data_IF_458190681347
#
_entry.id   IF_458190681347
#
_cell.length_a   1.000
_cell.length_b   1.000
_cell.length_c   1.000
_cell.angle_alpha   90.00
_cell.angle_beta   90.00
_cell.angle_gamma   90.00
#
_symmetry.space_group_name_H-M   'P 1'
#
loop_
_entity.id
_entity.type
_entity.pdbx_description
1 polymer ?
#
# COMPACT_ATOMS: atom_id res chain seq x y z
N UNK A 1 -8.76 -11.97 6.38
CA UNK A 1 -8.55 -12.18 4.23
C UNK A 1 -7.20 -12.80 4.88
N UNK A 2 -6.97 -13.62 3.68
CA UNK A 2 -5.56 -14.30 3.27
C UNK A 2 -4.95 -13.89 1.96
N UNK A 3 -3.82 -13.57 2.08
CA UNK A 3 -2.91 -12.92 0.65
C UNK A 3 -2.04 -14.10 0.25
N UNK A 4 -1.57 -13.73 -0.69
CA UNK A 4 -0.16 -14.50 -1.43
C UNK A 4 0.22 -12.96 -1.85
N UNK A 5 1.19 -12.20 -1.09
CA UNK A 5 2.04 -11.04 -1.35
C UNK A 5 2.97 -10.69 -2.17
N UNK A 6 3.31 -9.94 -2.70
CA UNK A 6 4.39 -9.70 -3.86
C UNK A 6 5.29 -8.75 -3.59
N UNK A 7 6.19 -8.42 -3.12
CA UNK A 7 6.92 -7.12 -3.13
C UNK A 7 7.75 -6.97 -3.87
N UNK A 8 7.27 -6.22 -5.11
CA UNK A 8 8.46 -6.02 -6.60
C UNK A 8 9.81 -4.92 -6.34
N UNK A 9 10.94 -4.71 -6.42
CA UNK A 9 11.54 -3.66 -6.29
C UNK A 9 11.88 -3.67 -4.97
N UNK A 10 13.09 -2.64 -4.53
CA UNK A 10 13.61 -2.04 -2.86
C UNK A 10 12.07 -1.88 -2.09
N UNK A 11 11.71 -0.79 -2.66
CA UNK A 11 10.58 -0.64 -1.69
C UNK A 11 9.56 -1.35 -1.56
N UNK A 12 8.84 -2.24 -2.50
CA UNK A 12 8.38 -3.65 -2.18
C UNK A 12 8.52 -4.68 -1.66
N UNK A 13 9.67 -4.70 -1.69
CA UNK A 13 10.31 -5.84 -0.88
C UNK A 13 10.61 -5.46 0.86
N UNK A 14 11.16 -4.21 0.87
CA UNK A 14 10.95 -3.94 2.29
C UNK A 14 9.35 -3.57 2.78
N UNK A 15 9.07 -3.31 2.37
CA UNK A 15 7.07 -2.99 3.00
C UNK A 15 6.53 -4.87 3.11
N UNK A 16 6.99 -5.73 2.32
CA UNK A 16 6.63 -6.87 2.36
C UNK A 16 7.03 -7.29 3.50
N UNK A 17 8.43 -7.19 4.09
CA UNK A 17 9.27 -7.46 5.52
C UNK A 17 8.65 -6.84 6.58
N UNK A 18 8.10 -5.49 6.44
CA UNK A 18 7.60 -5.17 7.06
C UNK A 18 6.41 -5.23 8.13
N UNK A 19 5.35 -5.76 6.59
CA UNK A 19 4.01 -6.59 6.93
C UNK A 19 4.26 -7.66 7.81
N UNK A 20 5.02 -8.62 7.24
CA UNK A 20 5.31 -10.14 8.13
C UNK A 20 6.08 -9.68 9.60
N UNK A 21 6.43 -8.92 9.55
CA UNK A 21 7.27 -8.48 10.88
C UNK A 21 5.55 -7.69 11.66
N UNK A 22 5.01 -6.90 11.80
CA UNK A 22 4.28 -6.49 12.04
C UNK A 22 2.69 -7.33 12.13
N UNK A 23 2.48 -8.36 11.18
CA UNK A 23 1.57 -9.48 11.52
C UNK A 23 1.97 -10.42 12.76
N UNK A 24 3.54 -10.64 12.85
CA UNK A 24 4.11 -11.54 14.42
C UNK A 24 3.90 -10.90 15.16
N UNK A 25 3.85 -9.31 15.52
CA UNK A 25 3.62 -8.85 16.46
C UNK A 25 3.01 -8.84 16.89
N UNK A 26 1.71 -8.55 16.19
CA UNK A 26 -0.10 -8.36 16.38
C UNK A 26 -0.60 -9.70 16.22
N UNK A 27 -0.16 -11.23 16.16
CA UNK A 27 -0.98 -11.86 16.21
C UNK A 27 -1.84 -12.22 15.39
N UNK A 28 -1.48 -11.64 13.94
CA UNK A 28 -2.18 -11.35 12.58
C UNK A 28 -1.87 -12.47 11.85
N UNK A 29 -2.49 -13.04 10.73
CA UNK A 29 -2.41 -13.96 9.47
C UNK A 29 -3.02 -13.52 8.19
N UNK A 30 -1.74 -12.50 7.57
CA UNK A 30 -2.73 -11.64 6.33
C UNK A 30 -1.25 -12.24 5.16
N UNK A 31 -0.05 -12.70 5.85
CA UNK A 31 0.61 -13.12 4.51
C UNK A 31 0.87 -14.54 4.33
N UNK A 32 -0.35 -15.32 3.77
CA UNK A 32 -0.17 -16.45 3.78
C UNK A 32 0.88 -17.18 2.68
N UNK A 33 0.98 -16.54 1.84
CA UNK A 33 1.95 -16.41 1.10
C UNK A 33 2.76 -15.24 0.82
N UNK A 34 4.28 -15.12 0.91
CA UNK A 34 4.90 -13.77 0.43
C UNK A 34 6.04 -14.36 -0.72
N UNK A 35 6.27 -13.29 -1.17
CA UNK A 35 7.58 -12.98 -2.45
C UNK A 35 7.73 -11.78 -2.72
N UNK A 36 9.22 -11.71 -2.65
CA UNK A 36 10.31 -10.79 -3.14
C UNK A 36 10.69 -10.74 -4.37
N UNK A 37 10.98 -9.95 -4.98
CA UNK A 37 10.86 -10.35 -6.87
C UNK A 37 11.86 -8.27 -7.31
N UNK A 38 13.20 -8.67 -7.30
CA UNK A 38 13.84 -7.75 -7.82
C UNK A 38 15.66 -7.94 -8.48
N UNK A 39 15.80 -6.59 -9.18
CA UNK A 39 16.59 -7.02 -9.69
C UNK A 39 18.24 -6.86 -9.52
N UNK A 40 18.14 -6.47 -7.74
CA UNK A 40 19.68 -6.47 -7.07
C UNK A 40 19.73 -6.87 -5.73
N UNK A 41 20.64 -7.62 -6.27
CA UNK A 41 20.97 -8.98 -5.27
C UNK A 41 20.94 -8.21 -3.34
N UNK A 42 21.68 -7.30 -3.33
CA UNK A 42 22.07 -6.17 -2.19
C UNK A 42 20.72 -6.04 -2.25
N UNK A 43 20.10 -5.69 -2.45
CA UNK A 43 18.36 -4.97 -1.91
C UNK A 43 18.06 -6.76 -1.73
N UNK A 44 17.83 -7.33 -2.17
CA UNK A 44 17.19 -8.82 -2.03
C UNK A 44 17.72 -9.14 -0.55
N UNK A 45 18.79 -8.62 -0.21
CA UNK A 45 19.69 -9.56 1.64
C UNK A 45 19.37 -8.16 2.42
N UNK A 46 18.62 -7.64 2.20
CA UNK A 46 17.84 -6.53 3.21
C UNK A 46 16.49 -7.03 4.03
N UNK A 47 15.14 -7.81 3.80
CA UNK A 47 14.92 -8.59 4.55
C UNK A 47 14.91 -9.10 5.32
N UNK A 48 14.24 -9.37 6.62
CA UNK A 48 14.88 -9.85 7.90
C UNK A 48 14.09 -10.88 7.84
N UNK A 49 12.87 -11.06 7.85
CA UNK A 49 11.68 -11.72 8.57
C UNK A 49 11.33 -12.60 6.97
N UNK A 50 11.13 -12.41 6.05
CA UNK A 50 10.88 -13.06 4.70
C UNK A 50 12.07 -14.30 4.28
N UNK A 51 11.51 -15.77 4.46
CA UNK A 51 12.91 -16.35 4.03
C UNK A 51 13.70 -16.29 2.74
N UNK A 52 14.71 -16.97 2.55
CA UNK A 52 15.65 -16.56 1.52
C UNK A 52 15.05 -16.94 0.15
N UNK A 53 14.46 -18.43 0.25
CA UNK A 53 13.99 -19.15 -1.35
C UNK A 53 12.84 -18.08 -1.54
N UNK A 54 12.03 -17.24 -0.81
CA UNK A 54 11.17 -16.40 -1.10
C UNK A 54 11.60 -15.41 -1.64
N UNK A 55 12.85 -15.05 -2.26
CA UNK A 55 13.67 -14.02 -2.44
C UNK A 55 13.95 -14.14 -4.34
N UNK A 56 13.46 -13.48 -4.89
CA UNK A 56 13.84 -13.96 -6.62
C UNK A 56 14.37 -13.12 -7.40
N UNK A 57 15.79 -13.17 -7.38
CA UNK A 57 16.45 -12.04 -8.49
C UNK A 57 16.09 -12.51 -9.64
N UNK A 58 15.71 -11.22 -10.41
CA UNK A 58 15.50 -11.15 -11.88
C UNK A 58 16.76 -10.58 -12.96
N UNK A 59 17.03 -10.94 -13.72
CA UNK A 59 17.58 -9.61 -14.63
C UNK A 59 19.30 -10.23 -14.14
N UNK A 60 19.70 -11.49 -13.58
CA UNK A 60 21.31 -11.49 -13.97
C UNK A 60 22.07 -12.07 -15.02
N UNK A 61 21.18 -12.50 -15.71
CA UNK A 61 22.00 -12.39 -16.99
C UNK A 61 22.00 -11.29 -18.23
N UNK A 62 21.39 -10.13 -17.78
CA UNK A 62 20.61 -9.00 -18.58
C UNK A 62 21.73 -8.17 -18.58
N UNK A 63 22.02 -7.55 -20.11
CA UNK A 63 23.34 -6.76 -19.78
C UNK A 63 23.42 -5.40 -19.18
N UNK A 64 22.47 -4.64 -19.05
CA UNK A 64 21.81 -3.29 -18.10
C UNK A 64 21.90 -3.27 -16.38
N UNK A 65 21.19 -4.80 -16.23
CA UNK A 65 21.15 -4.80 -14.78
C UNK A 65 22.11 -6.09 -14.41
N UNK A 66 22.60 -6.90 -14.81
CA UNK A 66 24.00 -8.36 -14.22
C UNK A 66 23.59 -8.65 -12.51
N UNK A 67 21.93 -8.61 -12.38
CA UNK A 67 22.09 -8.58 -10.10
C UNK A 67 22.38 -7.24 -9.55
N UNK A 68 22.42 -6.29 -10.57
CA UNK A 68 23.04 -4.76 -9.49
C UNK A 68 22.03 -3.48 -9.41
N UNK A 69 20.45 -4.13 -10.16
CA UNK A 69 19.51 -2.99 -10.14
C UNK A 69 19.47 -2.45 -11.64
N UNK A 70 18.70 -1.85 -12.13
CA UNK A 70 18.32 -0.83 -13.14
C UNK A 70 18.60 0.32 -12.67
N UNK A 71 18.94 0.65 -12.25
CA UNK A 71 19.15 2.42 -12.10
C UNK A 71 18.46 3.07 -12.01
N UNK A 72 16.91 2.95 -11.41
CA UNK A 72 15.92 4.14 -11.66
C UNK A 72 15.14 3.97 -13.19
N UNK A 73 15.75 2.93 -14.00
CA UNK A 73 15.64 2.74 -15.52
C UNK A 73 14.03 2.10 -15.28
N UNK A 74 13.00 2.54 -15.59
CA UNK A 74 11.50 1.53 -15.31
C UNK A 74 11.46 0.63 -17.04
N UNK A 75 11.64 1.01 -18.33
CA UNK A 75 11.92 0.20 -19.40
C UNK A 75 12.80 -0.49 -19.31
N UNK A 76 13.81 -0.31 -18.47
CA UNK A 76 14.81 -1.81 -18.44
C UNK A 76 14.28 -2.48 -17.22
N UNK A 77 13.63 -2.02 -16.12
CA UNK A 77 12.92 -2.87 -15.30
C UNK A 77 11.71 -3.92 -15.84
N UNK A 78 11.25 -2.93 -16.68
CA UNK A 78 10.15 -3.80 -18.01
C UNK A 78 10.78 -4.68 -18.35
N UNK A 79 11.82 -4.50 -19.27
CA UNK A 79 12.64 -5.41 -20.26
C UNK A 79 13.30 -6.74 -19.23
N UNK A 80 13.76 -6.44 -18.35
CA UNK A 80 14.29 -7.81 -17.67
C UNK A 80 13.05 -8.27 -17.22
N UNK A 81 12.10 -7.71 -16.38
CA UNK A 81 10.69 -9.04 -16.31
C UNK A 81 10.17 -9.61 -17.13
N UNK A 82 10.09 -9.04 -18.56
CA UNK A 82 9.54 -9.71 -20.02
C UNK A 82 10.39 -10.71 -20.27
N UNK A 83 12.16 -10.60 -19.89
CA UNK A 83 12.75 -11.69 -20.36
C UNK A 83 12.81 -13.28 -20.01
N UNK A 84 12.77 -12.23 -17.97
CA UNK A 84 12.79 -13.43 -17.44
C UNK A 84 11.36 -14.35 -16.58
N UNK A 85 10.22 -13.99 -17.54
CA UNK A 85 8.54 -13.89 -17.06
C UNK A 85 9.22 -15.66 -16.77
N UNK A 86 9.50 -16.67 -17.92
CA UNK A 86 9.65 -18.15 -17.27
C UNK A 86 10.09 -18.43 -15.58
N UNK A 87 11.02 -17.37 -15.25
CA UNK A 87 11.48 -17.66 -13.94
C UNK A 87 10.80 -17.04 -12.61
N UNK A 88 9.86 -15.90 -13.35
CA UNK A 88 8.56 -15.44 -12.84
C UNK A 88 7.71 -15.96 -12.34
N UNK A 89 7.25 -17.38 -13.30
CA UNK A 89 6.16 -17.74 -13.55
C UNK A 89 6.43 -19.16 -13.02
N UNK A 90 7.80 -19.91 -12.84
CA UNK A 90 8.66 -21.11 -12.00
C UNK A 90 8.02 -20.96 -10.42
N UNK A 91 8.22 -19.55 -9.97
CA UNK A 91 8.10 -18.98 -8.64
C UNK A 91 6.46 -19.10 -8.18
N UNK A 92 5.76 -18.28 -8.77
CA UNK A 92 4.22 -18.53 -8.69
C UNK A 92 3.55 -19.64 -8.62
N UNK A 93 4.17 -21.13 -9.20
CA UNK A 93 3.54 -22.18 -9.50
C UNK A 93 4.23 -22.72 -7.85
N UNK A 94 5.09 -22.37 -7.06
CA UNK A 94 5.33 -22.74 -5.69
C UNK A 94 3.89 -22.26 -4.69
N UNK A 95 3.24 -21.07 -5.21
CA UNK A 95 2.56 -20.58 -4.40
C UNK A 95 0.97 -20.93 -4.23
N UNK A 96 0.08 -21.92 -3.04
CA UNK A 96 -0.62 -22.32 -2.96
C UNK A 96 -1.92 -21.25 -3.20
N UNK A 97 -2.38 -21.18 -4.46
CA UNK A 97 -3.38 -20.07 -4.64
C UNK A 97 -5.11 -19.73 -4.08
N UNK A 98 -5.45 -21.23 -4.33
CA UNK A 98 -6.31 -21.80 -3.50
C UNK A 98 -6.73 -22.20 -1.98
N UNK A 99 -5.68 -21.05 -0.97
CA UNK A 99 -5.72 -21.28 0.13
C UNK A 99 -5.46 -19.31 0.33
N UNK A 100 -5.63 -18.66 -0.90
CA UNK A 100 -5.65 -16.94 -0.47
C UNK A 100 -6.88 -16.48 -0.91
N UNK A 101 -7.53 -15.68 -0.68
CA UNK A 101 -8.73 -14.65 -0.86
C UNK A 101 -8.35 -13.85 -2.23
N UNK A 102 -6.90 -13.38 -2.14
CA UNK A 102 -6.49 -12.55 -3.22
C UNK A 102 -4.90 -12.03 -3.34
N UNK A 103 -4.20 -11.82 -4.21
CA UNK A 103 -3.08 -11.82 -4.61
C UNK A 103 -2.83 -10.13 -4.65
N UNK A 104 -1.51 -9.32 -3.34
CA UNK A 104 -1.14 -8.28 -3.49
C UNK A 104 0.15 -7.54 -3.75
N UNK A 105 -0.02 -6.72 -4.87
CA UNK A 105 1.54 -6.53 -5.54
C UNK A 105 1.96 -5.32 -5.21
N UNK A 106 2.51 -5.53 -4.08
CA UNK A 106 3.67 -4.27 -3.74
C UNK A 106 4.71 -3.86 -4.76
N UNK A 107 4.88 -2.06 -4.78
CA UNK A 107 5.89 -1.67 -5.74
C UNK A 107 6.20 -0.01 -5.14
N UNK A 108 7.48 0.28 -5.58
CA UNK A 108 7.51 1.58 -5.42
C UNK A 108 7.50 1.91 -6.61
N UNK A 109 7.12 3.30 -7.45
CA UNK A 109 6.26 3.62 -8.53
C UNK A 109 7.53 4.52 -9.15
N UNK A 110 8.00 5.20 -8.09
CA UNK A 110 9.42 6.04 -8.27
C UNK A 110 10.78 5.53 -9.01
N UNK A 111 10.74 4.23 -8.37
CA UNK A 111 11.69 3.25 -8.71
C UNK A 111 12.28 2.71 -10.48
N UNK A 112 13.27 2.00 -10.67
CA UNK A 112 13.62 1.60 -12.13
C UNK A 112 12.65 -0.19 -11.86
N UNK A 113 13.08 -1.16 -11.20
CA UNK A 113 12.52 -2.39 -10.56
C UNK A 113 10.93 -2.24 -10.80
N UNK A 114 10.70 -1.62 -9.62
CA UNK A 114 9.20 -1.71 -9.06
C UNK A 114 8.26 -0.93 -10.09
N UNK A 115 8.46 0.20 -10.48
CA UNK A 115 7.46 0.46 -11.30
C UNK A 115 7.45 -0.29 -12.93
N UNK A 116 8.62 -0.52 -13.14
CA UNK A 116 8.73 -1.55 -14.91
C UNK A 116 8.38 -2.86 -14.65
N UNK A 117 8.92 -3.81 -13.52
CA UNK A 117 8.44 -4.95 -13.53
C UNK A 117 7.00 -5.45 -12.99
N UNK A 118 6.43 -4.17 -11.47
CA UNK A 118 5.34 -4.86 -11.27
C UNK A 118 4.52 -4.90 -12.07
N UNK A 119 4.12 -4.45 -13.07
CA UNK A 119 2.49 -4.39 -13.94
C UNK A 119 3.11 -5.42 -15.06
N UNK A 120 4.26 -6.21 -15.56
CA UNK A 120 4.22 -6.89 -16.29
C UNK A 120 3.89 -8.39 -14.89
N UNK A 121 4.47 -8.38 -13.95
CA UNK A 121 4.28 -9.57 -12.69
C UNK A 121 2.57 -9.36 -12.84
N UNK A 122 2.24 -8.12 -12.60
CA UNK A 122 0.45 -8.41 -12.50
C UNK A 122 -0.14 -9.00 -13.57
N UNK A 123 0.87 -8.71 -14.96
CA UNK A 123 -0.09 -9.59 -16.25
C UNK A 123 0.08 -10.79 -16.34
N UNK A 124 0.80 -11.61 -15.62
CA UNK A 124 1.28 -12.65 -15.73
C UNK A 124 0.77 -13.38 -14.61
N UNK A 125 -0.09 -13.20 -13.41
CA UNK A 125 -0.42 -13.36 -11.85
C UNK A 125 -1.98 -13.53 -12.65
N UNK A 126 -2.42 -12.23 -13.47
CA UNK A 126 -3.78 -12.25 -14.04
C UNK A 126 -4.19 -13.82 -14.95
N UNK A 127 -3.08 -14.09 -15.64
CA UNK A 127 -2.91 -14.97 -16.59
C UNK A 127 -2.81 -16.16 -16.11
N UNK A 128 -2.59 -16.75 -14.74
CA UNK A 128 -2.36 -17.96 -14.22
C UNK A 128 -3.58 -17.80 -13.39
N UNK A 129 -3.96 -16.91 -12.50
CA UNK A 129 -5.38 -17.30 -11.46
C UNK A 129 -6.24 -16.17 -12.00
N UNK A 130 -7.52 -16.98 -11.14
CA UNK A 130 -8.86 -16.18 -11.10
C UNK A 130 -9.00 -15.00 -9.97
N UNK A 131 -8.73 -15.04 -8.70
CA UNK A 131 -8.11 -15.02 -7.45
C UNK A 131 -7.99 -13.09 -8.00
N UNK A 132 -8.75 -11.94 -7.22
CA UNK A 132 -8.54 -10.60 -7.44
C UNK A 132 -7.04 -10.32 -7.13
N UNK A 133 -6.29 -9.50 -7.64
CA UNK A 133 -4.67 -8.84 -8.04
C UNK A 133 -5.36 -7.21 -7.37
N UNK A 134 -4.42 -6.76 -6.37
CA UNK A 134 -4.76 -5.52 -5.54
C UNK A 134 -3.17 -5.16 -5.62
N UNK A 135 -3.29 -3.86 -6.22
CA UNK A 135 -1.81 -2.82 -6.23
C UNK A 135 -1.87 -2.24 -4.72
N UNK A 136 -0.64 -2.36 -4.52
CA UNK A 136 -0.13 -1.88 -3.31
C UNK A 136 0.93 -0.61 -3.79
N UNK A 137 0.75 0.69 -4.11
CA UNK A 137 1.95 1.40 -4.56
C UNK A 137 2.48 2.91 -4.05
N UNK A 138 4.04 2.79 -3.84
CA UNK A 138 4.51 3.82 -3.23
C UNK A 138 4.68 4.76 -4.13
N UNK A 139 4.15 6.11 -4.15
CA UNK A 139 3.96 7.42 -4.86
C UNK A 139 5.64 7.88 -4.21
N UNK A 140 6.69 8.57 -5.25
CA UNK A 140 7.91 9.21 -5.09
C UNK A 140 7.46 10.60 -3.75
N UNK A 141 8.78 11.27 -3.24
CA UNK A 141 7.77 12.27 -2.87
C UNK A 141 8.38 13.46 -3.75
N UNK A 142 8.44 14.38 -3.27
CA UNK A 142 8.58 15.54 -4.59
C UNK A 142 10.04 16.00 -4.58
N UNK A 143 10.94 15.63 -2.88
CA UNK A 143 12.25 15.57 -2.95
C UNK A 143 12.91 14.63 -3.95
N UNK A 144 12.54 13.85 -4.55
CA UNK A 144 13.38 12.79 -5.28
C UNK A 144 13.68 13.07 -6.43
N UNK A 145 13.16 14.14 -6.76
CA UNK A 145 13.15 14.44 -8.39
C UNK A 145 12.38 14.05 -9.74
N UNK A 146 12.56 14.40 -10.74
CA UNK A 146 11.99 14.50 -11.63
C UNK A 146 11.66 13.26 -12.61
N UNK A 147 12.81 12.21 -12.17
CA UNK A 147 12.94 10.86 -12.66
C UNK A 147 11.87 10.09 -12.13
N UNK A 148 12.21 9.80 -10.68
CA UNK A 148 10.77 9.23 -10.05
C UNK A 148 9.84 9.44 -10.64
N UNK A 149 9.26 11.15 -10.59
CA UNK A 149 8.20 11.33 -10.87
C UNK A 149 7.79 11.32 -12.20
N UNK A 150 8.45 11.57 -13.33
CA UNK A 150 8.16 10.67 -14.79
C UNK A 150 8.05 8.97 -14.94
N UNK A 151 8.77 7.95 -13.78
CA UNK A 151 8.67 6.52 -13.59
C UNK A 151 7.36 6.92 -12.90
N UNK A 152 6.71 7.16 -12.02
CA UNK A 152 5.38 7.56 -11.16
C UNK A 152 4.32 7.27 -12.35
N UNK A 153 4.51 8.87 -12.84
CA UNK A 153 3.32 8.79 -13.67
C UNK A 153 2.83 7.89 -14.43
N UNK A 154 4.31 7.49 -15.48
CA UNK A 154 3.58 6.05 -16.50
C UNK A 154 3.27 4.77 -15.84
N UNK A 155 4.12 4.59 -14.75
CA UNK A 155 3.65 3.51 -13.62
C UNK A 155 2.06 3.51 -13.79
N UNK A 156 2.02 4.39 -12.76
CA UNK A 156 0.77 5.23 -12.46
C UNK A 156 -0.48 3.69 -13.21
N UNK A 157 -0.49 4.89 -14.67
CA UNK A 157 -1.23 4.23 -15.98
C UNK A 157 -1.13 2.95 -16.47
N UNK A 158 -0.41 2.10 -16.09
CA UNK A 158 -0.04 0.59 -16.62
C UNK A 158 -0.50 0.08 -15.35
N UNK A 159 -0.62 0.62 -13.66
CA UNK A 159 -0.48 -0.21 -12.61
C UNK A 159 -1.96 -0.10 -12.52
N UNK A 160 -2.49 1.03 -12.12
CA UNK A 160 -3.88 0.98 -11.59
C UNK A 160 -5.34 0.18 -12.77
N UNK A 161 -5.09 0.40 -14.38
CA UNK A 161 -5.91 -0.31 -14.59
C UNK A 161 -5.38 -1.98 -15.04
N UNK A 162 -4.80 -2.25 -14.37
CA UNK A 162 -3.90 -3.62 -13.95
C UNK A 162 -4.95 -4.65 -13.26
N UNK A 163 -4.94 -3.66 -11.61
CA UNK A 163 -5.05 -4.62 -10.76
C UNK A 163 -6.86 -4.33 -10.33
N UNK A 164 -7.76 -4.71 -9.62
CA UNK A 164 -8.77 -4.83 -9.38
C UNK A 164 -9.09 -3.77 -8.50
N UNK A 165 -8.20 -3.15 -7.65
CA UNK A 165 -8.01 -2.18 -6.96
C UNK A 165 -6.31 -1.76 -6.44
N UNK A 166 -6.48 0.03 -6.41
CA UNK A 166 -5.07 0.42 -6.25
C UNK A 166 -5.21 1.13 -4.92
N UNK A 167 -4.31 0.61 -3.68
CA UNK A 167 -4.23 1.40 -2.48
C UNK A 167 -2.81 2.03 -2.80
N UNK A 168 -3.00 3.54 -2.73
CA UNK A 168 -1.81 4.67 -2.98
C UNK A 168 -0.97 4.92 -1.74
N UNK A 169 0.10 5.11 -1.71
CA UNK A 169 0.40 5.77 -0.66
C UNK A 169 1.60 6.58 -0.85
N UNK A 170 1.69 8.18 -0.09
CA UNK A 170 2.09 9.37 -0.88
C UNK A 170 3.35 9.43 0.35
N UNK A 171 5.02 9.22 0.09
CA UNK A 171 6.04 9.43 0.59
C UNK A 171 6.03 10.97 0.81
N UNK A 172 5.58 12.10 0.14
CA UNK A 172 5.52 12.89 0.41
C UNK A 172 4.87 13.92 1.70
N UNK A 173 3.10 13.27 1.69
CA UNK A 173 2.70 13.13 2.50
C UNK A 173 3.36 12.36 4.21
N UNK A 174 4.03 11.87 4.09
CA UNK A 174 4.29 10.91 5.66
C UNK A 174 5.99 11.77 5.45
N UNK A 175 6.29 12.62 5.49
CA UNK A 175 7.77 13.03 5.31
C UNK A 175 7.86 13.65 6.60
N UNK A 176 8.76 13.61 7.12
CA UNK A 176 8.71 14.07 8.82
C UNK A 176 10.04 15.04 8.50
N UNK A 177 10.45 16.20 9.17
CA UNK A 177 11.52 16.71 9.39
C UNK A 177 12.64 16.67 10.11
N UNK A 178 14.05 16.33 9.55
CA UNK A 178 14.52 16.42 10.45
C UNK A 178 15.19 15.35 10.61
N UNK A 179 14.69 13.80 10.39
CA UNK A 179 15.41 12.84 10.10
C UNK A 179 16.00 12.52 8.79
N UNK A 180 16.80 11.24 8.95
CA UNK A 180 17.64 10.48 7.92
C UNK A 180 16.60 10.06 7.17
N UNK A 181 17.15 10.04 5.47
CA UNK A 181 16.08 9.64 4.68
C UNK A 181 15.51 8.02 4.73
N UNK A 182 16.39 7.09 5.10
CA UNK A 182 16.59 5.46 5.84
C UNK A 182 15.47 5.62 6.61
N UNK A 183 15.40 6.64 8.08
CA UNK A 183 14.63 6.17 9.51
C UNK A 183 13.39 6.76 8.61
N UNK A 184 13.18 7.72 7.76
CA UNK A 184 11.68 8.25 6.99
C UNK A 184 11.08 7.23 6.41
N UNK A 185 11.71 6.38 5.41
CA UNK A 185 11.04 4.96 5.20
C UNK A 185 10.71 3.97 6.13
N UNK A 186 11.60 3.62 7.26
CA UNK A 186 11.09 2.99 7.81
C UNK A 186 9.95 2.94 8.64
N UNK A 187 9.86 4.50 9.15
CA UNK A 187 8.64 5.15 9.88
C UNK A 187 7.45 5.15 8.57
N UNK A 188 7.93 5.31 7.57
CA UNK A 188 6.80 5.54 6.67
C UNK A 188 6.23 3.23 5.99
N UNK A 189 7.19 2.91 6.33
CA UNK A 189 7.01 1.58 6.14
C UNK A 189 6.07 1.02 7.46
N UNK A 190 5.93 1.06 8.25
CA UNK A 190 5.46 0.68 9.55
C UNK A 190 4.16 1.23 9.80
N UNK A 191 3.87 2.49 9.58
CA UNK A 191 2.38 3.30 9.11
C UNK A 191 2.07 2.41 7.92
N UNK A 192 2.43 2.33 7.45
CA UNK A 192 1.74 1.67 5.84
C UNK A 192 1.32 0.02 6.63
N UNK A 193 2.36 -0.78 6.64
CA UNK A 193 1.91 -1.70 7.19
C UNK A 193 0.90 -2.03 7.99
N UNK A 194 0.99 -1.06 9.14
CA UNK A 194 0.04 -1.06 10.29
C UNK A 194 -1.56 -0.95 10.04
N UNK A 195 -1.81 -0.22 8.96
CA UNK A 195 -2.63 0.58 7.77
C UNK A 195 -3.05 -1.12 7.40
N UNK A 196 -2.69 -1.51 6.42
CA UNK A 196 -2.60 -2.59 5.64
C UNK A 196 -3.21 -3.70 6.26
N UNK A 197 -2.47 -4.08 7.20
CA UNK A 197 -2.87 -5.44 8.31
C UNK A 197 -4.05 -5.46 8.93
N UNK A 198 -3.73 -4.54 9.45
CA UNK A 198 -5.22 -4.21 10.53
C UNK A 198 -6.38 -4.01 9.33
N UNK A 199 -6.23 -3.47 8.43
CA UNK A 199 -7.46 -3.71 7.45
C UNK A 199 -7.76 -4.80 7.31
N UNK A 200 -7.03 -5.83 6.36
CA UNK A 200 -6.95 -6.63 5.53
C UNK A 200 -7.14 -7.82 6.62
N UNK A 201 -6.32 -8.07 7.42
CA UNK A 201 -6.55 -9.06 8.44
C UNK A 201 -7.44 -9.49 8.94
N UNK A 202 -8.13 -8.40 8.93
CA UNK A 202 -9.37 -8.81 9.84
C UNK A 202 -10.38 -10.06 9.71
N UNK A 203 -10.73 -10.81 10.55
CA UNK A 203 -11.95 -11.52 10.52
C UNK A 203 -10.95 -12.79 10.21
N UNK A 204 -9.58 -12.80 10.46
CA UNK A 204 -9.11 -14.10 10.36
C UNK A 204 -8.84 -14.47 11.95
N UNK A 205 -9.59 -14.84 13.10
CA UNK A 205 -9.47 -14.96 14.40
C UNK A 205 -10.29 -16.28 14.07
N UNK A 206 -9.57 -17.35 15.53
CA UNK A 206 -9.81 -18.71 15.30
C UNK A 206 -11.76 -18.92 15.49
N UNK A 207 -12.02 -19.58 15.30
CA UNK A 207 -13.32 -20.02 14.87
C UNK A 207 -14.52 -19.66 16.87
N UNK A 208 -13.73 -19.71 17.65
CA UNK A 208 -13.94 -19.37 19.19
C UNK A 208 -14.38 -18.00 19.30
N UNK A 209 -13.72 -16.87 18.47
CA UNK A 209 -14.05 -15.68 18.68
C UNK A 209 -14.75 -14.32 18.10
N UNK A 210 -16.29 -15.12 18.08
CA UNK A 210 -17.52 -14.49 17.86
C UNK A 210 -17.82 -13.04 18.23
N UNK A 211 -17.12 -11.95 17.48
CA UNK A 211 -17.09 -11.09 17.13
C UNK A 211 -19.12 -10.80 16.89
N UNK A 212 -19.89 -9.92 17.63
CA UNK A 212 -21.43 -9.82 17.03
C UNK A 212 -21.31 -9.23 15.59
N UNK A 213 -20.35 -8.51 14.95
CA UNK A 213 -20.51 -8.15 13.73
C UNK A 213 -18.94 -8.25 13.01
N UNK A 214 -18.35 -9.73 13.33
CA UNK A 214 -16.72 -9.59 12.89
C UNK A 214 -16.41 -9.70 11.50
N UNK A 215 -15.55 -8.94 11.05
CA UNK A 215 -15.58 -8.84 9.39
C UNK A 215 -15.15 -9.99 8.70
N UNK A 216 -15.58 -10.17 7.40
CA UNK A 216 -15.29 -11.17 6.49
C UNK A 216 -14.07 -10.85 5.16
N UNK A 217 -13.33 -11.70 4.63
CA UNK A 217 -13.03 -11.36 3.38
C UNK A 217 -13.88 -10.66 2.45
N UNK A 218 -15.00 -10.95 2.30
CA UNK A 218 -15.81 -11.00 1.29
C UNK A 218 -16.29 -9.22 1.52
N UNK A 219 -16.69 -9.18 2.54
CA UNK A 219 -16.95 -7.58 2.60
C UNK A 219 -15.50 -6.49 2.18
N UNK A 220 -14.64 -6.80 2.57
CA UNK A 220 -13.36 -6.60 2.01
C UNK A 220 -13.35 -6.17 0.82
N UNK A 221 -13.63 -7.34 -0.23
CA UNK A 221 -13.43 -7.40 -1.29
C UNK A 221 -14.28 -6.68 -2.03
N UNK A 222 -15.93 -6.81 -1.38
CA UNK A 222 -16.81 -5.82 -2.08
C UNK A 222 -16.66 -4.71 -1.99
N UNK A 223 -15.67 -4.28 -0.96
CA UNK A 223 -15.24 -2.47 -0.92
C UNK A 223 -14.46 -2.06 -1.73
N UNK A 224 -13.71 -2.99 -1.91
CA UNK A 224 -12.18 -2.84 -3.20
C UNK A 224 -12.78 -3.39 -4.52
N UNK A 225 -13.51 -3.98 -4.90
CA UNK A 225 -14.34 -4.01 -6.35
C UNK A 225 -15.07 -3.18 -6.75
N UNK A 226 -14.00 -2.13 -7.05
CA UNK A 226 -14.90 -0.56 -7.66
C UNK A 226 -13.88 -0.25 -9.19
N UNK A 227 -12.47 -1.38 -8.91
CA UNK A 227 -11.22 -0.62 -9.44
C UNK A 227 -10.57 0.84 -8.69
N UNK A 228 -9.92 1.21 -9.81
CA UNK A 228 -9.34 2.87 -9.27
C UNK A 228 -8.39 2.30 -8.20
N UNK A 229 -8.25 3.88 -7.57
CA UNK A 229 -7.47 4.47 -6.51
C UNK A 229 -7.72 4.61 -5.15
N UNK A 230 -6.99 3.42 -3.69
CA UNK A 230 -8.18 4.45 -2.79
C UNK A 230 -7.13 4.30 -1.86
N UNK A 231 -7.23 4.87 -0.61
CA UNK A 231 -6.46 5.11 0.15
C UNK A 231 -7.15 5.11 1.83
N UNK A 232 -6.56 5.01 2.58
CA UNK A 232 -6.81 4.29 3.95
C UNK A 232 -6.33 5.58 5.12
N UNK A 233 -7.17 5.30 5.98
CA UNK A 233 -6.80 6.33 7.37
C UNK A 233 -6.79 5.54 8.59
N UNK A 234 -6.37 6.37 9.69
CA UNK A 234 -6.17 5.02 10.51
C UNK A 234 -6.22 6.32 11.90
N UNK A 235 -7.13 5.99 13.00
CA UNK A 235 -6.68 6.15 14.21
C UNK A 235 -6.44 5.15 15.44
N UNK A 236 -5.55 5.48 16.60
CA UNK A 236 -6.31 4.26 17.65
C UNK A 236 -6.72 5.25 19.10
N UNK A 237 -6.93 4.44 20.12
CA UNK A 237 -7.09 4.90 21.55
C UNK A 237 -7.10 4.29 22.62
N UNK A 238 -5.55 3.97 24.01
CA UNK A 238 -5.34 3.42 24.59
C UNK A 238 -7.25 3.22 25.10
N UNK A 239 -7.21 1.53 25.52
CA UNK A 239 -8.61 1.34 26.28
C UNK A 239 -7.73 1.51 28.17
N UNK A 240 -8.59 1.22 28.92
CA UNK A 240 -8.12 1.61 30.43
C UNK A 240 -9.02 -0.03 30.89
N UNK A 241 -8.05 -0.88 30.94
CA UNK A 241 -8.81 -2.15 31.34
C UNK A 241 -9.91 -1.44 32.59
N UNK A 242 -11.00 -2.40 32.27
CA UNK A 242 -12.64 -2.02 33.34
C UNK A 242 -11.41 -2.97 34.94
N UNK A 243 -11.04 -1.80 35.38
CA UNK A 243 -10.76 -2.50 36.67
C UNK A 243 -11.74 -3.28 37.56
N UNK A 244 -11.61 -4.53 37.90
CA UNK A 244 -12.29 -5.05 38.60
C UNK A 244 -12.29 -4.49 40.32
N UNK A 245 -13.41 -3.23 40.28
CA UNK A 245 -13.49 -2.66 41.36
C UNK A 245 -14.11 -3.73 42.06
N UNK A 246 -13.69 -4.36 43.53
CA UNK A 246 -14.00 -5.25 44.65
C UNK A 246 -14.56 -4.40 45.65
N UNK A 247 -15.51 -3.40 45.21
CA UNK A 247 -16.85 -2.87 46.26
C UNK A 247 -17.78 -2.42 45.27
N UNK A 248 -18.38 -2.44 44.62
CA UNK A 248 -19.40 -2.62 43.76
C UNK A 248 -20.66 -2.72 44.17
N UNK A 249 -20.90 -3.04 45.71
CA UNK A 249 -21.82 -3.67 46.14
C UNK A 249 -22.69 -2.86 47.18
N UNK A 250 -22.57 -1.77 46.87
CA UNK A 250 -23.52 -1.05 47.94
C UNK A 250 -23.14 0.90 47.31
N UNK A 251 -24.53 0.97 45.83
CA UNK A 251 -25.18 2.05 46.15
C UNK A 251 -26.33 1.69 44.71
N UNK A 252 -27.51 1.24 44.94
CA UNK A 252 -28.46 1.55 43.80
C UNK A 252 -28.02 3.09 42.86
N UNK A 253 -27.85 3.11 41.63
CA UNK A 253 -29.35 3.55 40.83
C UNK A 253 -28.67 3.51 39.59
N UNK A 254 -28.52 2.94 38.79
CA UNK A 254 -27.84 2.71 37.19
C UNK A 254 -29.04 3.34 36.24
N UNK A 255 -28.75 4.29 36.04
CA UNK A 255 -28.93 5.20 34.51
C UNK A 255 -28.45 4.65 33.17
N UNK A 256 -28.92 5.01 31.96
CA UNK A 256 -28.48 3.99 31.01
C UNK A 256 -27.29 5.08 30.22
N UNK A 257 -26.13 5.71 31.62
CA UNK A 257 -25.52 6.83 31.19
C UNK A 257 -23.88 6.24 30.27
N UNK A 258 -23.32 5.03 30.22
CA UNK A 258 -22.65 4.56 29.83
C UNK A 258 -22.23 4.05 28.26
N UNK A 259 -23.74 3.25 27.80
CA UNK A 259 -23.82 3.28 26.10
C UNK A 259 -23.33 4.75 25.53
N UNK A 260 -23.93 5.57 25.89
CA UNK A 260 -23.89 6.72 25.30
C UNK A 260 -22.90 7.81 25.24
N UNK A 261 -22.13 7.29 25.80
CA UNK A 261 -20.34 7.94 26.01
C UNK A 261 -19.71 6.78 25.30
N UNK A 262 -19.86 5.41 25.21
CA UNK A 262 -19.40 4.44 24.33
C UNK A 262 -19.32 4.67 22.85
N UNK A 263 -20.66 5.07 22.92
CA UNK A 263 -21.22 5.36 21.39
C UNK A 263 -20.36 6.77 20.90
N UNK A 264 -20.44 7.44 21.80
CA UNK A 264 -19.51 8.75 20.67
C UNK A 264 -17.84 8.62 20.80
N UNK A 265 -17.39 7.60 21.43
CA UNK A 265 -16.00 7.42 21.81
C UNK A 265 -15.89 6.59 20.51
N UNK A 266 -16.80 5.20 19.92
CA UNK A 266 -16.84 5.03 18.74
C UNK A 266 -16.97 5.58 17.26
N UNK A 267 -17.82 6.38 17.24
CA UNK A 267 -17.91 7.29 16.32
C UNK A 267 -16.80 8.44 16.39
N UNK A 268 -16.01 8.97 17.38
CA UNK A 268 -14.91 9.82 17.53
C UNK A 268 -14.14 9.26 16.68
N UNK A 269 -13.70 8.38 16.97
CA UNK A 269 -12.91 7.41 16.59
C UNK A 269 -12.23 6.73 14.76
N UNK A 270 -14.19 6.73 14.75
CA UNK A 270 -13.80 6.75 12.75
C UNK A 270 -13.83 8.30 12.31
N UNK A 271 -13.91 9.10 12.76
CA UNK A 271 -13.83 10.75 12.76
C UNK A 271 -12.31 11.08 12.85
N UNK A 272 -11.79 10.71 13.40
CA UNK A 272 -10.13 10.99 13.91
C UNK A 272 -9.32 9.72 12.84
N UNK A 273 -10.07 8.67 12.38
CA UNK A 273 -8.98 8.03 11.19
C UNK A 273 -9.60 9.05 9.80
N UNK A 274 -11.01 9.04 9.51
CA UNK A 274 -11.18 10.02 8.45
C UNK A 274 -10.15 11.09 8.24
N UNK A 275 -10.12 12.21 9.15
CA UNK A 275 -9.45 13.26 9.43
C UNK A 275 -7.80 13.14 9.60
N UNK A 276 -7.26 11.86 9.92
CA UNK A 276 -6.05 11.66 9.85
C UNK A 276 -5.02 11.73 8.85
N UNK A 277 -3.61 11.64 9.09
CA UNK A 277 -3.24 11.56 7.63
C UNK A 277 -3.14 10.03 6.96
N UNK A 278 -4.02 10.14 5.86
CA UNK A 278 -4.26 9.28 4.56
C UNK A 278 -3.35 8.89 4.17
N UNK A 279 -3.42 7.58 3.72
CA UNK A 279 -1.92 7.31 2.92
C UNK A 279 -1.99 7.91 1.26
N UNK A 280 -2.89 8.08 0.52
CA UNK A 280 -2.75 9.21 0.27
C UNK A 280 -3.80 10.29 0.31
N UNK A 281 -3.77 11.60 0.21
CA UNK A 281 -4.48 12.65 0.74
C UNK A 281 -6.10 12.48 -0.55
N UNK A 282 -7.12 12.54 -0.26
CA UNK A 282 -7.72 13.03 -0.92
C UNK A 282 -9.03 13.33 -0.29
N UNK A 283 -10.28 14.04 -1.37
CA UNK A 283 -11.30 14.29 -1.04
C UNK A 283 -12.34 12.80 -0.67
N UNK A 284 -12.90 12.87 0.90
CA UNK A 284 -13.41 11.85 1.50
C UNK A 284 -14.51 11.77 0.60
N UNK A 285 -14.99 12.60 0.18
CA UNK A 285 -16.72 12.95 -0.48
C UNK A 285 -16.36 12.42 -2.05
N UNK A 286 -15.48 12.37 -2.12
CA UNK A 286 -14.84 11.32 -3.72
C UNK A 286 -15.19 9.68 -3.61
N UNK A 287 -14.86 9.18 -2.29
CA UNK A 287 -15.02 7.75 -2.70
C UNK A 287 -15.96 7.11 -3.17
N UNK A 288 -15.94 6.18 -3.83
CA UNK A 288 -17.37 5.20 -4.39
C UNK A 288 -18.11 4.25 -3.35
N UNK A 289 -16.88 3.68 -3.05
CA UNK A 289 -17.42 3.17 -1.17
C UNK A 289 -16.70 3.38 -0.30
N UNK A 290 -16.82 2.99 1.20
CA UNK A 290 -16.18 2.96 2.37
C UNK A 290 -16.20 1.30 3.02
N UNK A 291 -15.24 1.55 3.90
CA UNK A 291 -15.01 0.41 4.69
C UNK A 291 -14.85 0.81 6.42
N UNK A 292 -14.76 0.67 7.57
CA UNK A 292 -15.15 0.74 8.67
C UNK A 292 -14.26 -0.37 9.36
N UNK A 293 -12.80 -0.87 9.74
CA UNK A 293 -12.87 -1.99 10.86
C UNK A 293 -12.47 -1.50 11.74
N UNK A 294 -12.81 -2.16 13.21
CA UNK A 294 -12.80 -1.86 14.30
C UNK A 294 -11.73 -2.92 15.02
N UNK A 295 -10.47 -2.70 15.64
CA UNK A 295 -9.95 -3.52 15.99
C UNK A 295 -9.58 -3.16 17.54
N UNK A 296 -9.83 -4.40 18.17
CA UNK A 296 -9.69 -3.95 19.51
C UNK A 296 -10.81 -4.58 20.35
N UNK A 297 -10.24 -4.88 21.93
CA UNK A 297 -11.53 -5.66 22.36
C UNK A 297 -13.14 -5.47 22.26
N UNK A 298 -13.78 -6.58 22.10
CA UNK A 298 -15.10 -6.86 22.06
C UNK A 298 -15.99 -5.88 22.67
N UNK A 299 -15.58 -5.99 23.86
CA UNK A 299 -16.72 -5.27 24.87
C UNK A 299 -16.80 -3.95 24.87
N UNK A 300 -15.56 -3.29 24.34
CA UNK A 300 -15.88 -1.84 24.21
C UNK A 300 -16.29 -1.18 23.09
N UNK A 301 -16.57 -2.08 21.76
CA UNK A 301 -17.08 -2.04 20.67
C UNK A 301 -18.50 -1.64 20.65
N UNK A 302 -19.36 -0.49 20.92
CA UNK A 302 -20.85 -0.78 20.96
C UNK A 302 -21.29 -0.38 19.69
N UNK A 303 -22.34 -2.06 19.72
CA UNK A 303 -23.03 -1.40 18.06
C UNK A 303 -23.84 -0.49 18.00
N UNK A 304 -24.59 0.43 18.53
CA UNK A 304 -24.73 1.86 18.80
C UNK A 304 -24.10 2.80 18.30
N UNK A 305 -22.78 2.24 19.00
CA UNK A 305 -21.72 3.49 18.34
C UNK A 305 -21.28 3.08 16.89
N UNK A 306 -20.83 1.84 16.13
CA UNK A 306 -20.51 1.69 14.90
C UNK A 306 -21.82 2.07 14.23
N UNK A 307 -23.10 1.77 14.56
CA UNK A 307 -24.19 2.21 13.37
C UNK A 307 -24.08 3.78 13.27
N UNK A 308 -23.83 4.64 14.73
CA UNK A 308 -23.38 5.96 14.27
C UNK A 308 -22.28 6.35 13.69
N UNK A 309 -21.20 5.75 13.34
CA UNK A 309 -20.39 6.30 12.77
C UNK A 309 -20.29 5.45 11.36
N UNK A 310 -20.72 4.62 11.63
CA UNK A 310 -20.89 4.38 9.90
C UNK A 310 -22.33 5.19 9.39
N UNK A 311 -23.38 6.09 9.93
CA UNK A 311 -24.17 7.07 9.22
C UNK A 311 -23.39 8.32 8.85
N UNK A 312 -22.53 8.08 9.60
CA UNK A 312 -21.74 9.37 9.48
C UNK A 312 -20.84 9.56 8.56
N UNK A 313 -20.09 8.12 8.14
CA UNK A 313 -18.77 8.26 7.14
C UNK A 313 -19.73 8.08 6.47
N UNK A 314 -20.98 7.99 6.06
CA UNK A 314 -22.21 7.81 4.33
C UNK A 314 -22.25 9.19 4.15
N UNK A 315 -22.72 9.93 5.54
CA UNK A 315 -22.52 11.56 4.86
C UNK A 315 -21.17 12.49 4.67
N UNK A 316 -20.43 11.86 5.50
CA UNK A 316 -18.99 12.69 4.94
C UNK A 316 -18.44 12.06 3.38
N UNK A 317 -18.84 10.80 2.98
CA UNK A 317 -18.36 10.19 1.92
C UNK A 317 -19.01 10.14 0.79
N UNK A 318 -20.03 11.26 0.93
CA UNK A 318 -21.22 11.23 0.02
C UNK A 318 -21.57 9.83 -0.83
N UNK A 319 -21.66 8.47 0.05
CA UNK A 319 -22.03 7.40 -0.55
C UNK A 319 -22.64 6.34 0.24
N UNK A 320 -23.54 5.64 0.01
CA UNK A 320 -24.28 4.88 1.26
C UNK A 320 -23.75 3.27 1.39
N UNK A 321 -23.04 3.66 0.21
CA UNK A 321 -22.20 1.97 0.39
C UNK A 321 -21.67 1.98 1.37
N UNK A 322 -21.74 2.05 2.49
CA UNK A 322 -20.44 1.98 3.64
C UNK A 322 -20.64 0.58 4.61
N UNK A 323 -19.52 -0.35 4.36
CA UNK A 323 -19.82 -1.85 5.63
C UNK A 323 -18.83 -0.88 6.47
N UNK A 324 -19.12 -1.36 7.79
CA UNK A 324 -18.34 -1.70 9.17
C UNK A 324 -18.63 -2.84 9.73
N UNK A 325 -16.82 -3.36 10.45
CA UNK A 325 -17.35 -4.68 10.86
C UNK A 325 -16.32 -4.86 12.13
N UNK A 326 -16.18 -5.88 12.96
CA UNK A 326 -15.39 -5.53 13.73
C UNK A 326 -14.27 -6.92 13.32
N UNK A 327 -12.74 -6.36 14.11
CA UNK A 327 -11.80 -7.60 14.55
C UNK A 327 -11.44 -7.73 15.73
N UNK A 328 -12.03 -8.70 16.65
CA UNK A 328 -11.55 -8.92 17.80
C UNK A 328 -10.37 -9.14 18.27
N UNK A 329 -9.87 -8.69 19.51
CA UNK A 329 -9.12 -8.55 20.15
C UNK A 329 -9.25 -8.88 21.46
N UNK A 330 -9.56 -9.44 22.06
CA UNK A 330 -9.64 -9.52 23.83
C UNK A 330 -8.43 -8.79 24.53
N UNK A 331 -7.24 -9.09 23.92
CA UNK A 331 -6.07 -9.21 24.83
C UNK A 331 -5.22 -8.00 24.15
N UNK A 332 -5.95 -7.12 23.50
CA UNK A 332 -5.34 -5.82 23.00
C UNK A 332 -5.78 -4.61 24.27
N UNK A 333 -4.79 -4.07 25.03
CA UNK A 333 -4.70 -2.45 25.29
C UNK A 333 -4.91 -1.59 24.70
N UNK A 334 -5.63 -1.56 23.11
CA UNK A 334 -6.04 -0.19 22.18
C UNK A 334 -6.88 -0.62 20.89
N UNK A 335 -8.18 0.24 21.30
CA UNK A 335 -8.82 -0.18 20.25
C UNK A 335 -8.82 1.19 19.04
N UNK A 336 -8.22 0.70 17.74
CA UNK A 336 -8.16 1.17 16.37
C UNK A 336 -9.42 1.10 15.63
N UNK A 337 -9.23 2.03 14.73
CA UNK A 337 -10.68 2.40 13.90
C UNK A 337 -9.91 2.45 12.36
N UNK A 338 -9.85 1.52 11.04
CA UNK A 338 -8.80 2.05 10.49
C UNK A 338 -10.63 2.20 8.79
N UNK A 339 -10.11 3.22 8.16
CA UNK A 339 -11.10 3.41 7.58
C UNK A 339 -10.75 3.61 6.02
N UNK A 340 -11.15 2.57 5.12
CA UNK A 340 -10.84 2.28 3.86
C UNK A 340 -11.57 2.92 2.96
N UNK A 341 -11.55 3.60 2.02
CA UNK A 341 -11.85 5.27 1.09
C UNK A 341 -11.48 4.65 -0.12
N UNK A 342 -12.56 3.88 -1.08
CA UNK A 342 -12.24 3.28 -2.27
C UNK A 342 -13.20 4.05 -3.09
N UNK A 343 -11.85 3.77 -4.31
CA UNK A 343 -12.20 4.44 -6.08
C UNK A 343 -12.55 5.86 -5.48
N UNK A 344 -11.64 6.57 -4.74
CA UNK A 344 -11.40 7.63 -4.60
C UNK A 344 -10.99 8.63 -5.96
N UNK A 345 -11.62 9.50 -6.33
CA UNK A 345 -11.48 10.31 -7.73
C UNK A 345 -10.66 11.39 -7.22
N UNK A 346 -10.86 12.21 -6.45
CA UNK A 346 -10.14 13.89 -6.13
C UNK A 346 -9.31 13.26 -5.28
N UNK A 347 -7.75 13.41 -6.25
CA UNK A 347 -6.60 12.83 -5.01
C UNK A 347 -5.46 14.10 -5.77
N UNK A 348 -5.05 14.76 -5.54
CA UNK A 348 -4.35 16.43 -5.87
C UNK A 348 -3.20 15.58 -6.03
N UNK A 349 -2.48 14.90 -5.40
CA UNK A 349 -0.76 14.01 -5.26
C UNK A 349 -0.83 13.54 -6.66
N UNK A 350 -1.85 12.76 -7.43
CA UNK A 350 -1.59 12.03 -8.84
C UNK A 350 -1.86 13.53 -9.43
N UNK A 351 -2.52 14.18 -9.48
CA UNK A 351 -2.42 15.34 -11.09
C UNK A 351 -0.85 15.81 -10.60
N UNK A 352 -0.37 16.26 -9.06
CA UNK A 352 0.78 16.69 -9.64
C UNK A 352 2.15 15.86 -9.81
N UNK A 353 2.29 14.47 -9.48
CA UNK A 353 2.95 13.88 -10.12
C UNK A 353 3.09 13.70 -11.90
N UNK A 354 1.86 14.21 -12.23
CA UNK A 354 1.79 14.17 -13.55
C UNK A 354 2.17 15.21 -14.37
N UNK A 355 1.60 16.49 -13.37
CA UNK A 355 2.81 17.64 -14.06
C UNK A 355 4.33 17.40 -13.90
N UNK A 356 4.66 17.42 -12.85
CA UNK A 356 5.96 17.07 -12.58
C UNK A 356 6.54 16.16 -13.30
N UNK A 357 5.98 14.87 -14.29
CA UNK A 357 6.52 14.13 -15.26
C UNK A 357 6.83 14.52 -16.20
N UNK A 358 5.39 15.45 -16.79
CA UNK A 358 5.49 16.22 -17.99
C UNK A 358 6.62 17.50 -17.86
N UNK A 359 6.78 17.94 -16.98
CA UNK A 359 7.60 19.25 -16.85
C UNK A 359 9.56 18.27 -16.63
N UNK A 360 9.36 17.36 -16.40
CA UNK A 360 10.84 16.36 -16.22
C UNK A 360 11.01 15.90 -17.77
N UNK A 361 9.82 15.24 -18.24
CA UNK A 361 10.23 15.00 -19.41
C UNK A 361 10.81 16.31 -21.04
N UNK A 362 9.94 16.78 -20.42
CA UNK A 362 10.39 18.29 -21.12
C UNK A 362 11.59 19.05 -21.02
N UNK A 363 12.08 18.93 -19.90
CA UNK A 363 13.80 19.18 -19.66
C UNK A 363 14.63 18.12 -20.17
N UNK A 364 14.64 17.10 -20.03
CA UNK A 364 15.20 15.69 -20.88
C UNK A 364 15.35 15.74 -22.14
N UNK A 365 14.39 16.05 -23.09
CA UNK A 365 14.00 16.45 -24.28
C UNK A 365 15.23 18.03 -24.77
N UNK A 366 15.09 18.56 -24.33
CA UNK A 366 15.95 20.00 -24.00
C UNK A 366 17.26 19.64 -23.95
N UNK A 367 17.64 18.58 -22.41
CA UNK A 367 19.35 18.36 -22.46
C UNK A 367 19.37 17.66 -23.70
N UNK A 368 18.67 16.78 -23.89
CA UNK A 368 19.45 16.00 -24.90
C UNK A 368 19.44 16.40 -26.52
N UNK A 369 18.49 17.32 -26.70
CA UNK A 369 18.93 18.84 -28.28
C UNK A 369 19.74 19.24 -27.66
N UNK A 370 20.79 20.22 -26.71
CA UNK A 370 21.54 20.79 -26.29
C UNK A 370 22.76 19.47 -26.35
N UNK A 371 22.75 18.25 -26.07
CA UNK A 371 24.15 17.34 -25.86
C UNK A 371 23.80 17.20 -27.64
N UNK A 372 23.35 16.89 -28.00
CA UNK A 372 23.00 16.78 -29.71
C UNK A 372 23.43 17.72 -30.61
N UNK A 373 23.29 19.11 -29.98
CA UNK A 373 24.58 20.12 -30.69
C UNK A 373 25.62 20.24 -30.39
N UNK A 374 25.93 20.20 -28.83
CA UNK A 374 27.04 20.07 -28.44
C UNK A 374 28.52 18.85 -28.96
N UNK A 375 27.44 17.49 -29.19
CA UNK A 375 28.13 16.73 -29.69
C UNK A 375 28.44 17.06 -31.72
N UNK A 376 27.25 17.07 -32.18
CA UNK A 376 27.64 18.12 -33.05
C UNK A 376 28.33 18.84 -33.66
N UNK A 377 28.67 20.20 -32.71
CA UNK A 377 29.72 20.51 -32.82
C UNK A 377 31.02 20.88 -32.36
N UNK A 378 30.82 19.46 -31.68
CA UNK A 378 32.33 18.58 -31.60
C UNK A 378 33.04 17.63 -32.68
N UNK A 379 31.97 17.47 -33.42
CA UNK A 379 32.59 16.28 -34.78
C UNK A 379 32.38 17.05 -36.02
N UNK A 380 31.87 18.53 -36.14
CA UNK A 380 31.62 19.04 -37.03
C UNK A 380 32.96 20.31 -37.29
N UNK A 381 33.80 20.47 -38.36
CA UNK A 381 34.15 22.24 -38.99
C UNK A 381 33.10 22.85 -38.76
N UNK A 382 33.97 24.49 -39.32
CA UNK A 382 33.20 25.49 -39.31
C UNK A 382 32.01 25.68 -40.48
N UNK A 383 32.65 24.88 -41.05
CA UNK A 383 32.11 24.35 -42.84
C UNK A 383 30.69 23.62 -42.22
N UNK A 384 30.36 22.91 -40.96
CA UNK A 384 29.46 22.09 -40.66
C UNK A 384 29.87 20.92 -41.27
N UNK A 385 31.00 20.41 -41.93
CA UNK A 385 31.49 19.06 -42.28
C UNK A 385 31.95 18.00 -41.40
N UNK A 386 31.49 17.01 -41.21
CA UNK A 386 32.18 16.35 -40.40
C UNK A 386 33.88 15.83 -40.72
N UNK A 387 34.61 16.29 -39.25
CA UNK A 387 35.59 16.55 -39.44
C UNK A 387 36.39 14.65 -39.67
N UNK A 388 37.07 14.75 -39.95
CA UNK A 388 37.94 13.27 -40.17
C UNK A 388 38.76 13.00 -39.28
N UNK A 389 38.30 12.15 -38.55
CA UNK A 389 39.11 11.71 -36.94
C UNK A 389 40.27 11.35 -37.68
N UNK A 390 41.55 11.83 -37.28
CA UNK A 390 42.75 11.52 -37.64
C UNK A 390 43.17 10.69 -36.15
#
# INVERSE_FOLDING_TARGET
MKLATIGVGNAGSKLIDQMIEFEFETGRNLCRHALVINTARTDLAKPQHLDEDRRVLIGDTHQKARGHGVGGDAEIGAEVAKTDIDEIRRVFDDVEIHEVDAVLVAAGLGGGTGSGAAPVVIDELQKMYDEPVYGLGVLPGTYEGGRPALNAARSLQSFVNKVDNFIAFDNDAWRSRGQTIEQGYEEMNEELATRIVTLLAAGEVDESEVGENAMDSSDIMRTLDTGGVSSIGYASTDVTPAKEGLLANFKETEEPQSESTDAAKIKGLVRRATNSRLTVPCDVSSADRALIVFAGPPEVISRKGVESAREWLEHEADTVDVLAGDDPRPDSSTLAAVVLLSNVTDTPRISEIQDQAVDAQNKIQEQDAVREEEIQSLITDDDNDLDPIV
#
